data_IF_971074762296
#
_entry.id   IF_971074762296
#
_cell.length_a   1.000
_cell.length_b   1.000
_cell.length_c   1.000
_cell.angle_alpha   90.00
_cell.angle_beta   90.00
_cell.angle_gamma   90.00
#
_symmetry.space_group_name_H-M   'P 1'
#
loop_
_entity.id
_entity.type
_entity.pdbx_description
1 polymer ?
2 polymer ?
3 water ?
#
# COMPACT_ATOMS: atom_id res chain seq x y z
N UNK A 1 -20.55 -12.02 -16.68
CA UNK A 1 -19.43 -11.10 -16.46
C UNK A 1 -18.10 -11.88 -16.47
N UNK A 2 -17.12 -11.43 -17.27
CA UNK A 2 -15.80 -12.09 -17.22
C UNK A 2 -15.08 -11.75 -15.90
N UNK A 3 -14.68 -12.78 -15.14
CA UNK A 3 -14.11 -12.52 -13.82
C UNK A 3 -13.09 -13.61 -13.50
N UNK A 4 -12.17 -13.25 -12.61
CA UNK A 4 -11.28 -14.17 -11.90
C UNK A 4 -11.52 -13.98 -10.41
N UNK A 5 -11.80 -15.08 -9.69
CA UNK A 5 -12.10 -15.03 -8.27
C UNK A 5 -10.97 -15.73 -7.55
N UNK A 6 -10.28 -15.02 -6.68
CA UNK A 6 -9.18 -15.59 -5.92
C UNK A 6 -9.60 -16.02 -4.54
N UNK A 7 -8.86 -16.97 -3.99
CA UNK A 7 -9.10 -17.51 -2.67
C UNK A 7 -8.81 -16.46 -1.59
N UNK A 8 -9.32 -16.72 -0.38
CA UNK A 8 -9.26 -15.72 0.68
C UNK A 8 -7.86 -15.54 1.27
N UNK A 9 -7.73 -14.47 2.06
CA UNK A 9 -6.43 -14.14 2.68
C UNK A 9 -5.92 -15.26 3.57
N UNK A 10 -4.59 -15.36 3.67
CA UNK A 10 -3.93 -16.47 4.34
C UNK A 10 -2.92 -15.87 5.30
N UNK A 11 -2.88 -16.38 6.53
CA UNK A 11 -1.84 -16.03 7.50
C UNK A 11 -1.15 -17.32 7.87
N UNK A 12 0.16 -17.39 7.61
CA UNK A 12 0.90 -18.62 7.70
C UNK A 12 2.18 -18.37 8.48
N UNK A 13 2.80 -19.46 8.88
CA UNK A 13 4.11 -19.42 9.52
C UNK A 13 5.20 -19.80 8.53
N UNK A 14 6.45 -19.32 8.67
CA UNK A 14 7.50 -19.67 7.71
C UNK A 14 7.77 -21.17 7.71
N UNK A 15 8.15 -21.68 6.52
CA UNK A 15 8.27 -23.12 6.32
C UNK A 15 6.97 -23.80 5.90
N UNK A 16 5.83 -23.21 6.19
CA UNK A 16 4.58 -23.91 5.83
C UNK A 16 4.33 -23.91 4.32
N UNK A 17 3.55 -24.90 3.86
CA UNK A 17 3.16 -24.96 2.47
C UNK A 17 1.87 -24.18 2.30
N UNK A 18 1.65 -23.65 1.12
CA UNK A 18 0.40 -22.92 0.88
C UNK A 18 0.06 -23.01 -0.59
N UNK A 19 -1.22 -23.23 -0.91
CA UNK A 19 -1.69 -23.21 -2.29
C UNK A 19 -2.86 -22.24 -2.39
N UNK A 20 -2.74 -21.24 -3.26
CA UNK A 20 -3.82 -20.28 -3.45
C UNK A 20 -4.40 -20.52 -4.83
N UNK A 21 -5.65 -20.06 -5.04
CA UNK A 21 -6.37 -20.44 -6.26
C UNK A 21 -6.92 -19.21 -6.97
N UNK A 22 -7.20 -19.41 -8.25
CA UNK A 22 -7.73 -18.34 -9.13
C UNK A 22 -8.72 -19.00 -10.08
N UNK A 23 -10.00 -18.74 -9.88
CA UNK A 23 -11.09 -19.42 -10.60
C UNK A 23 -11.68 -18.47 -11.65
N UNK A 24 -11.69 -18.90 -12.91
CA UNK A 24 -12.30 -18.09 -13.99
C UNK A 24 -13.78 -18.37 -14.19
N UNK A 25 -14.51 -17.30 -14.52
CA UNK A 25 -15.93 -17.38 -14.82
C UNK A 25 -16.24 -16.47 -15.98
N UNK A 26 -17.25 -16.88 -16.79
CA UNK A 26 -17.76 -16.06 -17.87
C UNK A 26 -16.94 -16.07 -19.12
N UNK A 27 -16.04 -17.05 -19.31
CA UNK A 27 -15.20 -17.11 -20.50
C UNK A 27 -14.57 -18.50 -20.57
N UNK A 28 -14.04 -18.85 -21.76
CA UNK A 28 -13.38 -20.14 -21.98
C UNK A 28 -12.01 -20.15 -21.28
N UNK A 29 -11.95 -20.75 -20.10
CA UNK A 29 -10.71 -20.69 -19.31
C UNK A 29 -9.53 -21.30 -20.04
N UNK A 30 -9.77 -22.32 -20.88
CA UNK A 30 -8.63 -22.98 -21.50
C UNK A 30 -8.09 -22.23 -22.72
N UNK A 31 -8.63 -21.06 -23.06
CA UNK A 31 -8.22 -20.36 -24.27
C UNK A 31 -7.33 -19.15 -24.01
N UNK A 32 -6.98 -18.88 -22.76
CA UNK A 32 -6.27 -17.65 -22.41
C UNK A 32 -5.16 -17.97 -21.41
N UNK A 33 -4.04 -17.24 -21.51
CA UNK A 33 -3.01 -17.35 -20.50
C UNK A 33 -3.44 -16.75 -19.17
N UNK A 34 -2.98 -17.33 -18.07
CA UNK A 34 -3.14 -16.77 -16.73
C UNK A 34 -1.78 -16.40 -16.20
N UNK A 35 -1.62 -15.17 -15.70
CA UNK A 35 -0.38 -14.76 -15.06
C UNK A 35 -0.56 -14.54 -13.57
N UNK A 36 0.55 -14.64 -12.82
CA UNK A 36 0.57 -14.34 -11.40
C UNK A 36 1.51 -13.17 -11.17
N UNK A 37 1.06 -12.24 -10.34
CA UNK A 37 1.79 -11.00 -10.11
C UNK A 37 1.81 -10.73 -8.62
N UNK A 38 2.96 -10.33 -8.09
CA UNK A 38 3.13 -10.07 -6.67
C UNK A 38 3.24 -8.59 -6.42
N UNK A 39 2.63 -8.11 -5.33
CA UNK A 39 2.83 -6.74 -4.89
C UNK A 39 3.18 -6.74 -3.41
N UNK A 40 4.47 -6.53 -3.10
CA UNK A 40 4.84 -6.50 -1.70
C UNK A 40 4.31 -5.22 -1.06
N UNK A 41 4.16 -5.22 0.28
CA UNK A 41 3.53 -4.06 0.95
C UNK A 41 4.24 -2.76 0.59
N UNK A 42 3.50 -1.80 0.06
CA UNK A 42 4.04 -0.50 -0.28
C UNK A 42 4.87 -0.44 -1.53
N UNK A 43 4.96 -1.52 -2.30
CA UNK A 43 5.84 -1.59 -3.45
C UNK A 43 5.01 -1.75 -4.74
N UNK A 44 5.72 -1.92 -5.86
CA UNK A 44 5.11 -2.03 -7.17
C UNK A 44 4.74 -3.46 -7.52
N UNK A 45 4.46 -3.66 -8.80
CA UNK A 45 4.00 -4.94 -9.33
C UNK A 45 5.17 -5.74 -9.85
N UNK A 46 5.19 -7.05 -9.57
CA UNK A 46 6.27 -7.89 -10.07
C UNK A 46 5.65 -9.15 -10.68
N UNK A 47 6.09 -9.50 -11.88
CA UNK A 47 5.57 -10.65 -12.60
C UNK A 47 6.29 -11.89 -12.11
N UNK A 48 5.52 -12.92 -11.76
CA UNK A 48 6.07 -14.16 -11.23
C UNK A 48 6.11 -15.30 -12.23
N UNK A 49 5.08 -15.46 -13.04
CA UNK A 49 5.07 -16.47 -14.09
C UNK A 49 3.69 -16.56 -14.71
N UNK A 50 3.54 -17.52 -15.61
CA UNK A 50 2.33 -17.60 -16.41
C UNK A 50 2.04 -19.06 -16.74
N UNK A 51 0.77 -19.36 -17.02
CA UNK A 51 0.41 -20.73 -17.39
C UNK A 51 -0.72 -20.65 -18.40
N UNK A 52 -0.65 -21.52 -19.39
CA UNK A 52 -1.76 -21.67 -20.33
C UNK A 52 -2.60 -22.86 -19.90
N UNK A 53 -3.80 -22.65 -19.34
CA UNK A 53 -4.54 -23.78 -18.73
C UNK A 53 -4.94 -24.86 -19.72
N UNK A 54 -5.04 -24.53 -21.00
CA UNK A 54 -5.40 -25.55 -21.99
C UNK A 54 -4.40 -26.69 -22.07
N UNK A 55 -3.11 -26.41 -21.84
CA UNK A 55 -2.12 -27.48 -21.85
C UNK A 55 -1.10 -27.42 -20.71
N UNK A 56 -1.28 -26.53 -19.73
CA UNK A 56 -0.40 -26.40 -18.56
C UNK A 56 1.03 -26.05 -18.95
N UNK A 57 1.21 -25.42 -20.11
CA UNK A 57 2.52 -24.86 -20.45
C UNK A 57 2.79 -23.72 -19.50
N UNK A 58 3.96 -23.72 -18.83
CA UNK A 58 4.24 -22.73 -17.79
C UNK A 58 5.58 -22.04 -18.04
N UNK A 59 5.68 -20.78 -17.61
CA UNK A 59 6.96 -20.10 -17.59
C UNK A 59 7.09 -19.37 -16.27
N UNK A 60 8.28 -19.37 -15.69
CA UNK A 60 8.56 -18.73 -14.42
C UNK A 60 9.63 -17.66 -14.60
N UNK A 61 9.43 -16.51 -13.99
CA UNK A 61 10.53 -15.58 -13.76
C UNK A 61 11.71 -16.29 -13.08
N UNK A 62 12.95 -16.00 -13.48
CA UNK A 62 14.09 -16.57 -12.74
C UNK A 62 14.04 -16.31 -11.25
N UNK A 63 13.46 -15.18 -10.85
CA UNK A 63 13.34 -14.83 -9.44
C UNK A 63 12.40 -15.74 -8.67
N UNK A 64 11.55 -16.50 -9.37
CA UNK A 64 10.60 -17.37 -8.68
C UNK A 64 10.73 -18.83 -9.08
N UNK A 65 11.52 -19.15 -10.11
CA UNK A 65 11.75 -20.52 -10.49
C UNK A 65 12.23 -21.25 -9.25
N UNK A 66 11.61 -22.38 -8.95
CA UNK A 66 12.07 -23.15 -7.83
C UNK A 66 11.60 -22.67 -6.47
N UNK A 67 10.83 -21.58 -6.40
CA UNK A 67 10.22 -21.21 -5.14
C UNK A 67 8.72 -21.44 -5.17
N UNK A 68 8.12 -21.41 -6.34
CA UNK A 68 6.68 -21.61 -6.45
C UNK A 68 6.42 -22.60 -7.56
N UNK A 69 5.24 -23.19 -7.52
CA UNK A 69 4.74 -24.03 -8.57
C UNK A 69 3.40 -23.47 -9.01
N UNK A 70 3.25 -23.25 -10.31
CA UNK A 70 2.01 -22.73 -10.90
C UNK A 70 1.39 -23.91 -11.62
N UNK A 71 0.08 -24.10 -11.45
CA UNK A 71 -0.58 -25.25 -12.03
C UNK A 71 -2.01 -24.87 -12.38
N UNK A 72 -2.68 -25.75 -13.10
CA UNK A 72 -4.07 -25.46 -13.43
C UNK A 72 -4.88 -26.74 -13.49
N UNK A 73 -6.17 -26.62 -13.12
CA UNK A 73 -7.16 -27.71 -13.23
C UNK A 73 -8.22 -27.20 -14.20
N UNK A 74 -8.06 -27.54 -15.46
CA UNK A 74 -8.94 -26.99 -16.49
C UNK A 74 -10.36 -27.47 -16.31
N UNK A 75 -10.54 -28.66 -15.72
CA UNK A 75 -11.90 -29.19 -15.54
C UNK A 75 -12.76 -28.30 -14.65
N UNK A 76 -12.15 -27.45 -13.81
CA UNK A 76 -12.93 -26.57 -12.94
C UNK A 76 -12.44 -25.13 -13.10
N UNK A 77 -11.80 -24.83 -14.24
CA UNK A 77 -11.40 -23.45 -14.62
C UNK A 77 -10.63 -22.74 -13.49
N UNK A 78 -9.69 -23.45 -12.84
CA UNK A 78 -8.95 -22.87 -11.72
C UNK A 78 -7.45 -22.98 -11.94
N UNK A 79 -6.71 -21.88 -11.74
CA UNK A 79 -5.26 -21.90 -11.72
C UNK A 79 -4.77 -21.79 -10.29
N UNK A 80 -3.57 -22.30 -10.01
CA UNK A 80 -3.08 -22.33 -8.65
C UNK A 80 -1.65 -21.82 -8.62
N UNK A 81 -1.27 -21.30 -7.46
CA UNK A 81 0.12 -21.06 -7.09
C UNK A 81 0.43 -21.64 -5.72
N UNK A 82 1.52 -22.39 -5.62
CA UNK A 82 1.78 -23.17 -4.44
C UNK A 82 3.21 -22.92 -4.03
N UNK A 83 3.41 -22.68 -2.75
CA UNK A 83 4.73 -22.59 -2.13
C UNK A 83 5.01 -23.85 -1.34
N UNK A 84 6.24 -24.37 -1.44
CA UNK A 84 6.52 -25.52 -0.57
C UNK A 84 6.98 -25.06 0.81
N UNK A 85 7.61 -23.88 0.90
CA UNK A 85 8.25 -23.44 2.15
C UNK A 85 8.14 -21.90 2.15
N UNK A 86 7.05 -21.38 2.71
CA UNK A 86 6.86 -19.93 2.74
C UNK A 86 7.97 -19.23 3.52
N UNK A 87 8.41 -18.08 2.99
CA UNK A 87 9.40 -17.27 3.67
C UNK A 87 8.73 -15.98 4.14
N UNK A 88 9.27 -15.35 5.17
CA UNK A 88 8.72 -14.07 5.63
C UNK A 88 8.58 -13.08 4.48
N UNK A 89 9.52 -13.12 3.54
CA UNK A 89 9.52 -12.16 2.44
C UNK A 89 8.48 -12.52 1.40
N UNK A 90 7.79 -13.65 1.54
CA UNK A 90 6.61 -13.89 0.72
C UNK A 90 5.37 -13.13 1.16
N UNK A 91 5.42 -12.35 2.24
CA UNK A 91 4.27 -11.50 2.59
C UNK A 91 4.02 -10.47 1.50
N UNK A 92 2.86 -10.58 0.84
CA UNK A 92 2.51 -9.72 -0.30
C UNK A 92 1.05 -9.98 -0.70
N UNK A 93 0.54 -9.09 -1.54
CA UNK A 93 -0.71 -9.32 -2.27
C UNK A 93 -0.35 -10.07 -3.55
N UNK A 94 -1.08 -11.15 -3.86
CA UNK A 94 -0.84 -11.91 -5.08
C UNK A 94 -2.05 -11.78 -5.98
N UNK A 95 -1.83 -11.35 -7.23
CA UNK A 95 -2.91 -11.25 -8.20
C UNK A 95 -2.79 -12.33 -9.23
N UNK A 96 -3.90 -12.89 -9.68
CA UNK A 96 -3.83 -13.62 -10.93
C UNK A 96 -4.52 -12.73 -11.97
N UNK A 97 -4.13 -12.88 -13.23
CA UNK A 97 -4.69 -12.01 -14.26
C UNK A 97 -4.70 -12.78 -15.56
N UNK A 98 -5.71 -12.50 -16.40
CA UNK A 98 -5.81 -13.10 -17.70
C UNK A 98 -5.14 -12.20 -18.74
N UNK A 99 -4.46 -12.82 -19.69
CA UNK A 99 -3.89 -12.06 -20.81
C UNK A 99 -4.89 -11.86 -21.94
N UNK A 100 -4.83 -10.67 -22.54
CA UNK A 100 -5.73 -10.29 -23.62
C UNK A 100 -5.51 -11.12 -24.87
N UNK A 101 -6.60 -11.42 -25.58
CA UNK A 101 -6.57 -11.98 -26.94
C UNK A 101 -7.70 -11.34 -27.74
N UNK A 102 -7.41 -10.93 -28.98
CA UNK A 102 -8.48 -10.56 -29.90
C UNK A 102 -9.50 -11.68 -30.05
N UNK A 103 -9.09 -12.78 -30.70
CA UNK A 103 -10.00 -13.91 -30.95
C UNK A 103 -9.57 -15.13 -30.14
N UNK A 104 -10.28 -15.46 -29.05
CA UNK A 104 -9.97 -16.68 -28.29
C UNK A 104 -10.21 -17.95 -29.08
N UNK A 105 -10.88 -17.88 -30.23
CA UNK A 105 -11.35 -19.10 -30.89
C UNK A 105 -10.25 -19.84 -31.65
N UNK A 106 -9.16 -19.16 -32.03
CA UNK A 106 -8.03 -19.86 -32.63
C UNK A 106 -7.32 -20.69 -31.57
N UNK A 107 -6.91 -21.91 -31.96
CA UNK A 107 -6.44 -22.90 -30.99
C UNK A 107 -5.10 -22.52 -30.38
N UNK A 108 -4.21 -21.90 -31.15
CA UNK A 108 -2.87 -21.54 -30.67
C UNK A 108 -2.89 -20.06 -30.30
N UNK A 109 -2.60 -19.75 -29.04
CA UNK A 109 -2.77 -18.39 -28.57
C UNK A 109 -1.59 -17.49 -28.87
N UNK A 110 -0.40 -18.05 -29.03
CA UNK A 110 0.79 -17.22 -29.12
C UNK A 110 1.12 -16.64 -27.77
N UNK A 111 2.17 -15.83 -27.71
CA UNK A 111 2.71 -15.38 -26.42
C UNK A 111 1.67 -14.59 -25.63
N UNK A 112 1.88 -14.53 -24.33
CA UNK A 112 0.95 -13.82 -23.45
C UNK A 112 1.03 -12.32 -23.63
N UNK A 113 -0.13 -11.70 -23.89
CA UNK A 113 -0.27 -10.26 -24.12
C UNK A 113 -0.52 -9.57 -22.77
N UNK A 114 -0.98 -8.32 -22.80
CA UNK A 114 -1.26 -7.54 -21.60
C UNK A 114 -2.36 -8.21 -20.80
N UNK A 115 -2.36 -7.94 -19.50
CA UNK A 115 -3.36 -8.52 -18.58
C UNK A 115 -4.63 -7.67 -18.59
N UNK A 116 -5.70 -8.20 -19.22
CA UNK A 116 -6.95 -7.45 -19.32
C UNK A 116 -7.96 -7.73 -18.21
N UNK A 117 -7.90 -8.89 -17.55
CA UNK A 117 -8.82 -9.22 -16.46
C UNK A 117 -7.99 -9.53 -15.23
N UNK A 118 -8.28 -8.89 -14.09
CA UNK A 118 -7.48 -9.16 -12.88
C UNK A 118 -8.36 -9.74 -11.78
N UNK A 119 -7.83 -10.73 -11.06
CA UNK A 119 -8.46 -11.18 -9.83
C UNK A 119 -8.36 -10.10 -8.76
N UNK A 120 -9.09 -10.30 -7.66
CA UNK A 120 -9.20 -9.26 -6.64
C UNK A 120 -8.01 -9.25 -5.69
N UNK A 121 -7.10 -10.20 -5.83
CA UNK A 121 -5.92 -10.38 -5.00
C UNK A 121 -6.19 -11.28 -3.79
N UNK A 122 -5.13 -12.01 -3.40
CA UNK A 122 -5.06 -12.83 -2.19
C UNK A 122 -3.91 -12.28 -1.37
N UNK A 123 -4.21 -11.82 -0.17
CA UNK A 123 -3.18 -11.34 0.74
C UNK A 123 -2.58 -12.55 1.48
N UNK A 124 -1.26 -12.68 1.41
CA UNK A 124 -0.55 -13.78 2.12
C UNK A 124 0.36 -13.11 3.11
N UNK A 125 0.21 -13.45 4.38
CA UNK A 125 1.07 -12.92 5.42
C UNK A 125 1.84 -14.08 6.04
N UNK A 126 3.17 -13.96 6.08
CA UNK A 126 4.04 -15.02 6.63
C UNK A 126 4.79 -14.44 7.81
N UNK A 127 4.67 -15.08 8.97
CA UNK A 127 5.29 -14.54 10.17
C UNK A 127 5.38 -15.63 11.21
N UNK A 128 6.45 -15.59 12.02
CA UNK A 128 6.57 -16.48 13.17
C UNK A 128 5.65 -16.07 14.31
N UNK A 129 5.03 -14.89 14.23
CA UNK A 129 4.19 -14.44 15.31
C UNK A 129 2.92 -15.28 15.38
N UNK A 130 2.33 -15.31 16.57
CA UNK A 130 1.01 -15.89 16.79
C UNK A 130 -0.02 -14.77 16.97
N UNK A 131 -1.27 -15.14 16.74
CA UNK A 131 -2.40 -14.25 16.96
C UNK A 131 -2.33 -13.63 18.35
N UNK A 132 -2.50 -12.32 18.40
CA UNK A 132 -2.27 -11.55 19.63
C UNK A 132 -3.10 -10.28 19.57
N UNK A 133 -3.90 -10.03 20.61
CA UNK A 133 -4.69 -8.83 20.64
C UNK A 133 -3.88 -7.61 21.03
N UNK A 134 -4.35 -6.42 20.66
CA UNK A 134 -3.59 -5.20 20.95
C UNK A 134 -3.70 -4.74 22.39
N UNK A 135 -2.64 -4.08 22.83
CA UNK A 135 -2.70 -3.19 23.98
C UNK A 135 -3.09 -1.81 23.46
N UNK A 136 -3.93 -1.10 24.20
CA UNK A 136 -4.41 0.21 23.77
C UNK A 136 -3.97 1.24 24.80
N UNK A 137 -3.24 2.24 24.34
CA UNK A 137 -2.78 3.26 25.27
C UNK A 137 -3.31 4.62 24.84
N UNK A 138 -3.67 5.49 25.78
CA UNK A 138 -4.17 6.82 25.40
C UNK A 138 -3.04 7.72 24.95
N UNK A 139 -3.36 8.59 23.99
CA UNK A 139 -2.50 9.66 23.52
C UNK A 139 -3.13 10.93 24.06
N UNK A 140 -2.65 11.36 25.23
CA UNK A 140 -3.29 12.37 26.04
C UNK A 140 -2.95 13.77 25.54
N UNK A 141 -3.93 14.67 25.46
CA UNK A 141 -3.74 16.04 24.98
C UNK A 141 -2.97 16.92 25.97
N UNK A 149 -6.83 26.78 20.56
CA UNK A 149 -8.21 26.38 20.36
C UNK A 149 -8.44 24.92 19.98
N UNK A 150 -7.45 24.30 19.34
CA UNK A 150 -7.54 22.91 18.89
C UNK A 150 -6.60 22.05 19.73
N UNK A 151 -7.10 20.91 20.18
CA UNK A 151 -6.32 19.91 20.88
C UNK A 151 -6.35 18.60 20.10
N UNK A 152 -5.23 17.88 20.12
CA UNK A 152 -5.17 16.55 19.53
C UNK A 152 -5.13 15.51 20.63
N UNK A 153 -5.82 14.41 20.40
CA UNK A 153 -5.85 13.28 21.31
C UNK A 153 -5.98 12.03 20.45
N UNK A 154 -5.74 10.87 21.04
CA UNK A 154 -5.75 9.68 20.23
C UNK A 154 -5.53 8.42 21.03
N UNK A 155 -5.38 7.32 20.30
CA UNK A 155 -5.13 6.00 20.86
C UNK A 155 -3.96 5.37 20.14
N UNK A 156 -3.02 4.84 20.90
CA UNK A 156 -1.94 4.03 20.36
C UNK A 156 -2.33 2.57 20.50
N UNK A 157 -2.45 1.87 19.38
CA UNK A 157 -2.92 0.48 19.33
C UNK A 157 -1.71 -0.37 19.01
N UNK A 158 -1.13 -1.03 20.01
CA UNK A 158 0.22 -1.52 19.88
C UNK A 158 0.29 -3.03 20.10
N UNK A 159 1.21 -3.68 19.38
CA UNK A 159 1.63 -5.06 19.56
C UNK A 159 0.51 -6.05 19.29
N UNK A 160 -0.07 -6.01 18.08
CA UNK A 160 -1.07 -6.99 17.74
C UNK A 160 -0.66 -7.75 16.48
N UNK A 161 -1.31 -8.89 16.26
CA UNK A 161 -1.04 -9.68 15.08
C UNK A 161 -2.23 -10.59 14.85
N UNK A 162 -2.65 -10.80 13.59
CA UNK A 162 -2.22 -10.14 12.36
C UNK A 162 -3.02 -8.85 12.11
N UNK A 163 -2.76 -8.16 11.00
CA UNK A 163 -3.69 -7.11 10.57
C UNK A 163 -5.05 -7.72 10.27
N UNK A 164 -6.14 -6.93 10.36
CA UNK A 164 -6.21 -5.52 10.74
C UNK A 164 -6.85 -5.30 12.11
N UNK A 165 -6.69 -4.09 12.62
CA UNK A 165 -7.60 -3.57 13.63
C UNK A 165 -8.47 -2.52 12.97
N UNK A 166 -9.66 -2.34 13.53
CA UNK A 166 -10.49 -1.20 13.16
C UNK A 166 -10.58 -0.29 14.37
N UNK A 167 -10.65 1.01 14.12
CA UNK A 167 -10.75 1.98 15.21
C UNK A 167 -11.88 2.92 14.87
N UNK A 168 -12.77 3.15 15.82
CA UNK A 168 -13.79 4.18 15.71
C UNK A 168 -13.71 5.06 16.95
N UNK A 169 -14.39 6.20 16.89
CA UNK A 169 -14.41 7.13 18.01
C UNK A 169 -15.84 7.36 18.44
N UNK A 170 -16.07 7.32 19.75
CA UNK A 170 -17.39 7.54 20.34
C UNK A 170 -18.44 6.72 19.59
N UNK A 171 -18.09 5.44 19.37
CA UNK A 171 -18.96 4.42 18.78
C UNK A 171 -19.49 4.85 17.40
N UNK A 172 -18.71 5.64 16.67
CA UNK A 172 -19.07 6.09 15.34
C UNK A 172 -19.70 7.46 15.29
N UNK A 173 -20.01 8.05 16.44
CA UNK A 173 -20.60 9.38 16.46
C UNK A 173 -19.59 10.48 16.13
N UNK A 174 -18.30 10.22 16.35
CA UNK A 174 -17.25 11.21 16.16
C UNK A 174 -16.40 10.78 14.97
N UNK A 175 -16.59 11.46 13.83
CA UNK A 175 -15.87 11.14 12.60
C UNK A 175 -15.10 12.31 11.99
N UNK A 176 -15.53 13.55 12.20
CA UNK A 176 -14.77 14.67 11.68
C UNK A 176 -13.45 14.83 12.44
N UNK A 177 -12.38 15.09 11.69
CA UNK A 177 -11.09 15.30 12.30
C UNK A 177 -10.37 14.05 12.75
N UNK A 178 -10.89 12.86 12.43
CA UNK A 178 -10.27 11.59 12.80
C UNK A 178 -9.28 11.19 11.73
N UNK A 179 -8.11 10.74 12.15
CA UNK A 179 -7.11 10.17 11.26
C UNK A 179 -6.66 8.86 11.88
N UNK A 180 -6.89 7.76 11.19
CA UNK A 180 -6.38 6.47 11.61
C UNK A 180 -5.29 6.07 10.64
N UNK A 181 -4.05 5.93 11.15
CA UNK A 181 -2.88 5.77 10.30
C UNK A 181 -2.71 4.31 9.90
N UNK A 182 -2.02 4.05 8.80
CA UNK A 182 -1.71 2.67 8.43
C UNK A 182 -0.86 2.04 9.52
N UNK A 183 -1.08 0.74 9.77
CA UNK A 183 -0.25 0.03 10.71
C UNK A 183 1.19 -0.04 10.23
N UNK A 184 2.13 -0.07 11.17
CA UNK A 184 3.51 -0.37 10.84
C UNK A 184 3.86 -1.72 11.45
N UNK A 185 4.72 -2.47 10.77
CA UNK A 185 5.25 -3.71 11.32
C UNK A 185 6.48 -3.40 12.16
N UNK A 186 6.43 -3.72 13.44
CA UNK A 186 7.56 -3.50 14.32
C UNK A 186 8.60 -4.62 14.14
N UNK A 187 9.83 -4.32 14.57
CA UNK A 187 10.86 -5.35 14.53
C UNK A 187 10.52 -6.55 15.42
N UNK A 188 9.66 -6.38 16.42
CA UNK A 188 9.13 -7.52 17.18
C UNK A 188 8.28 -8.45 16.33
N UNK A 189 7.87 -8.05 15.12
CA UNK A 189 6.98 -8.85 14.33
C UNK A 189 5.51 -8.57 14.56
N UNK A 190 5.18 -7.71 15.52
CA UNK A 190 3.82 -7.28 15.82
C UNK A 190 3.56 -5.93 15.18
N UNK A 191 2.29 -5.64 14.95
CA UNK A 191 1.93 -4.38 14.31
C UNK A 191 1.61 -3.32 15.34
N UNK A 192 1.63 -2.07 14.89
CA UNK A 192 1.23 -0.97 15.75
C UNK A 192 0.61 0.10 14.87
N UNK A 193 -0.49 0.70 15.32
CA UNK A 193 -0.94 1.92 14.65
C UNK A 193 -1.44 2.92 15.68
N UNK A 194 -1.64 4.15 15.22
CA UNK A 194 -2.29 5.15 16.05
C UNK A 194 -3.50 5.72 15.33
N UNK A 195 -4.44 6.21 16.11
CA UNK A 195 -5.60 6.90 15.57
C UNK A 195 -5.74 8.17 16.39
N UNK A 196 -5.92 9.31 15.71
CA UNK A 196 -5.98 10.59 16.40
C UNK A 196 -7.22 11.32 15.94
N UNK A 197 -7.61 12.32 16.73
CA UNK A 197 -8.69 13.21 16.35
C UNK A 197 -8.35 14.55 16.96
N UNK A 198 -8.70 15.61 16.24
CA UNK A 198 -8.58 16.96 16.76
C UNK A 198 -9.96 17.44 17.14
N UNK A 199 -10.03 18.14 18.27
CA UNK A 199 -11.30 18.57 18.85
C UNK A 199 -11.10 19.94 19.46
N UNK A 200 -12.19 20.64 19.75
CA UNK A 200 -12.07 21.92 20.46
C UNK A 200 -11.44 21.69 21.82
N UNK A 201 -10.41 22.48 22.14
CA UNK A 201 -9.79 22.33 23.44
C UNK A 201 -10.79 22.64 24.56
N UNK A 202 -11.87 23.34 24.23
CA UNK A 202 -12.91 23.68 25.19
C UNK A 202 -13.69 22.45 25.65
N UNK A 203 -13.84 21.45 24.79
CA UNK A 203 -14.62 20.26 25.13
C UNK A 203 -13.88 19.33 26.08
N UNK A 204 -12.62 19.64 26.40
CA UNK A 204 -11.83 18.83 27.32
C UNK A 204 -12.10 19.28 28.76
N UNK A 209 -14.12 11.27 25.51
CA UNK A 209 -13.52 10.73 24.27
C UNK A 209 -13.05 9.30 24.48
N UNK A 210 -13.61 8.39 23.68
CA UNK A 210 -13.40 6.95 23.84
C UNK A 210 -13.09 6.37 22.47
N UNK A 211 -11.96 5.69 22.34
CA UNK A 211 -11.67 5.02 21.09
C UNK A 211 -12.07 3.55 21.19
N UNK A 212 -12.70 3.06 20.15
CA UNK A 212 -13.28 1.72 20.07
C UNK A 212 -12.39 0.90 19.17
N UNK A 213 -11.64 -0.03 19.74
CA UNK A 213 -10.66 -0.81 18.99
C UNK A 213 -11.16 -2.25 18.90
N UNK A 214 -11.23 -2.77 17.67
CA UNK A 214 -11.65 -4.14 17.42
C UNK A 214 -10.54 -4.86 16.66
N UNK A 215 -10.21 -6.07 17.09
CA UNK A 215 -9.23 -6.91 16.42
C UNK A 215 -9.91 -8.26 16.24
N UNK A 216 -10.53 -8.45 15.06
CA UNK A 216 -11.30 -9.66 14.78
C UNK A 216 -10.52 -10.96 15.03
N UNK A 217 -9.25 -11.11 14.59
CA UNK A 217 -8.57 -12.40 14.80
C UNK A 217 -8.50 -12.86 16.25
N UNK A 218 -8.26 -11.95 17.18
CA UNK A 218 -8.14 -12.34 18.58
C UNK A 218 -9.46 -12.19 19.35
N UNK A 219 -10.54 -11.80 18.66
CA UNK A 219 -11.83 -11.47 19.29
C UNK A 219 -11.68 -10.44 20.40
N UNK A 220 -10.84 -9.43 20.16
CA UNK A 220 -10.52 -8.40 21.15
C UNK A 220 -11.35 -7.16 20.87
N UNK A 221 -12.00 -6.64 21.90
CA UNK A 221 -12.70 -5.37 21.83
C UNK A 221 -12.28 -4.55 23.04
N UNK A 222 -11.81 -3.33 22.80
CA UNK A 222 -11.38 -2.45 23.88
C UNK A 222 -11.90 -1.04 23.60
N UNK A 223 -12.57 -0.45 24.59
CA UNK A 223 -13.08 0.91 24.52
C UNK A 223 -12.33 1.72 25.57
N UNK A 224 -11.38 2.56 25.14
CA UNK A 224 -10.46 3.25 26.05
C UNK A 224 -10.79 4.73 26.12
N UNK A 225 -11.04 5.23 27.33
CA UNK A 225 -11.25 6.65 27.56
C UNK A 225 -9.90 7.39 27.54
N UNK A 226 -9.87 8.51 26.84
CA UNK A 226 -8.66 9.30 26.69
C UNK A 226 -8.92 10.62 27.42
N UNK A 227 -8.34 10.77 28.60
CA UNK A 227 -8.65 11.88 29.49
C UNK A 227 -7.46 12.83 29.63
N UNK B 2 14.66 -6.60 -19.04
CA UNK B 2 14.51 -5.25 -19.56
C UNK B 2 14.03 -4.37 -18.43
N UNK B 3 14.75 -3.29 -18.16
CA UNK B 3 14.36 -2.35 -17.12
C UNK B 3 13.40 -1.30 -17.70
N UNK B 4 12.26 -1.13 -17.04
CA UNK B 4 11.29 -0.08 -17.34
C UNK B 4 11.36 1.02 -16.29
N UNK B 5 11.64 2.24 -16.74
CA UNK B 5 11.78 3.38 -15.85
C UNK B 5 10.68 4.37 -16.15
N UNK B 6 9.90 4.72 -15.12
CA UNK B 6 8.81 5.66 -15.26
C UNK B 6 9.23 7.01 -14.71
N UNK B 7 8.62 8.07 -15.25
CA UNK B 7 8.88 9.42 -14.81
C UNK B 7 7.65 10.27 -15.06
N UNK B 8 7.36 11.25 -14.18
CA UNK B 8 8.06 11.39 -12.90
C UNK B 8 7.55 10.31 -11.94
N UNK B 9 8.14 10.25 -10.77
CA UNK B 9 7.68 9.29 -9.77
C UNK B 9 6.36 9.72 -9.13
N UNK B 10 6.15 11.04 -8.96
CA UNK B 10 4.88 11.57 -8.53
C UNK B 10 4.55 12.80 -9.36
N UNK B 11 3.26 13.08 -9.48
CA UNK B 11 2.75 14.17 -10.30
C UNK B 11 1.50 14.72 -9.61
N UNK B 12 1.50 16.01 -9.36
CA UNK B 12 0.35 16.65 -8.75
C UNK B 12 -0.39 17.41 -9.84
N UNK B 13 -1.69 17.20 -9.95
CA UNK B 13 -2.44 17.86 -11.02
C UNK B 13 -3.86 18.14 -10.54
N UNK B 14 -4.65 18.76 -11.42
CA UNK B 14 -6.00 19.19 -11.12
C UNK B 14 -6.97 18.67 -12.16
N UNK B 15 -8.23 18.51 -11.75
CA UNK B 15 -9.29 18.11 -12.66
C UNK B 15 -9.31 19.05 -13.86
N UNK B 16 -9.29 18.46 -15.07
CA UNK B 16 -9.28 19.23 -16.31
C UNK B 16 -7.92 19.42 -16.93
N UNK B 17 -6.86 19.13 -16.18
CA UNK B 17 -5.50 19.17 -16.67
C UNK B 17 -5.25 18.11 -17.74
N UNK B 18 -4.44 18.45 -18.73
CA UNK B 18 -3.84 17.45 -19.58
C UNK B 18 -2.57 16.97 -18.88
N UNK B 19 -2.44 15.66 -18.65
CA UNK B 19 -1.25 15.15 -18.00
C UNK B 19 -0.64 14.06 -18.87
N UNK B 20 0.69 14.00 -18.87
CA UNK B 20 1.42 12.96 -19.55
C UNK B 20 2.42 12.37 -18.57
N UNK B 21 2.58 11.06 -18.63
CA UNK B 21 3.57 10.35 -17.82
C UNK B 21 4.34 9.43 -18.76
N UNK B 22 5.62 9.21 -18.46
CA UNK B 22 6.46 8.54 -19.44
C UNK B 22 7.07 7.27 -18.86
N UNK B 23 7.46 6.40 -19.79
CA UNK B 23 7.98 5.08 -19.47
C UNK B 23 9.06 4.81 -20.50
N UNK B 24 10.30 4.59 -20.07
CA UNK B 24 11.37 4.29 -21.01
C UNK B 24 11.90 2.89 -20.77
N UNK B 25 12.07 2.14 -21.86
CA UNK B 25 12.62 0.79 -21.81
C UNK B 25 14.12 0.85 -22.04
N UNK B 26 14.86 0.01 -21.30
CA UNK B 26 16.31 -0.04 -21.41
C UNK B 26 16.78 -0.62 -22.74
N UNK B 27 15.92 -1.33 -23.46
CA UNK B 27 16.21 -1.74 -24.83
C UNK B 27 14.89 -1.83 -25.59
N UNK B 28 14.96 -2.08 -26.89
CA UNK B 28 13.75 -2.17 -27.68
C UNK B 28 12.81 -3.23 -27.13
N UNK B 29 11.54 -2.85 -26.97
CA UNK B 29 10.46 -3.75 -26.62
C UNK B 29 9.40 -3.78 -27.73
N UNK B 30 9.76 -3.30 -28.92
CA UNK B 30 8.83 -3.06 -30.00
C UNK B 30 7.68 -2.20 -29.48
N UNK B 31 6.44 -2.57 -29.79
CA UNK B 31 5.30 -1.87 -29.21
C UNK B 31 4.59 -2.70 -28.14
N UNK B 32 5.23 -3.75 -27.61
CA UNK B 32 4.60 -4.61 -26.61
C UNK B 32 4.70 -3.97 -25.22
N UNK B 33 3.89 -2.94 -25.01
CA UNK B 33 3.91 -2.10 -23.82
C UNK B 33 2.47 -1.96 -23.36
N UNK B 34 2.18 -2.18 -22.08
CA UNK B 34 0.83 -1.95 -21.55
C UNK B 34 0.90 -0.88 -20.46
N UNK B 35 -0.20 -0.15 -20.26
CA UNK B 35 -0.34 0.78 -19.13
C UNK B 35 -1.50 0.32 -18.25
N UNK B 36 -1.32 0.39 -16.92
CA UNK B 36 -2.31 -0.02 -15.94
C UNK B 36 -2.53 1.10 -14.94
N UNK B 37 -3.75 1.15 -14.45
CA UNK B 37 -4.13 2.03 -13.35
C UNK B 37 -4.32 1.18 -12.11
N UNK B 38 -3.84 1.65 -10.95
CA UNK B 38 -4.20 0.97 -9.71
C UNK B 38 -4.55 1.96 -8.63
N UNK B 39 -5.67 1.71 -7.95
CA UNK B 39 -6.04 2.46 -6.78
C UNK B 39 -5.75 1.68 -5.51
N UNK B 40 -5.52 2.39 -4.39
CA UNK B 40 -5.07 1.74 -3.16
C UNK B 40 -5.95 0.56 -2.74
N UNK B 41 -5.35 -0.61 -2.59
CA UNK B 41 -6.03 -1.80 -2.13
C UNK B 41 -6.86 -2.51 -3.17
N UNK B 42 -6.86 -2.01 -4.41
CA UNK B 42 -7.66 -2.57 -5.50
C UNK B 42 -6.72 -3.17 -6.53
N UNK B 43 -7.27 -4.06 -7.32
CA UNK B 43 -6.46 -4.67 -8.37
C UNK B 43 -6.20 -3.66 -9.48
N UNK B 44 -5.08 -3.80 -10.19
CA UNK B 44 -4.82 -3.01 -11.40
C UNK B 44 -5.95 -3.19 -12.40
N UNK B 45 -6.07 -2.19 -13.27
CA UNK B 45 -6.95 -2.21 -14.44
C UNK B 45 -6.14 -1.84 -15.68
N UNK B 46 -6.36 -2.59 -16.76
CA UNK B 46 -5.68 -2.35 -18.04
C UNK B 46 -6.27 -1.13 -18.73
N UNK B 47 -5.40 -0.20 -19.14
CA UNK B 47 -5.83 0.98 -19.88
C UNK B 47 -5.47 0.90 -21.35
N UNK B 48 -4.19 0.63 -21.64
CA UNK B 48 -3.61 0.67 -22.97
C UNK B 48 -2.83 -0.60 -23.17
N UNK B 49 -2.97 -1.23 -24.33
CA UNK B 49 -2.12 -2.35 -24.68
C UNK B 49 -1.52 -2.10 -26.06
N UNK B 50 -0.45 -2.82 -26.36
CA UNK B 50 0.30 -2.66 -27.61
C UNK B 50 0.65 -1.20 -27.86
N UNK B 51 1.00 -0.51 -26.77
CA UNK B 51 1.55 0.86 -26.76
C UNK B 51 0.48 1.91 -26.98
N UNK B 52 -0.46 1.67 -27.87
CA UNK B 52 -1.42 2.73 -28.19
C UNK B 52 -2.85 2.25 -28.36
N UNK B 53 -3.16 0.99 -28.07
CA UNK B 53 -4.51 0.48 -28.28
C UNK B 53 -5.32 0.65 -27.00
N UNK B 54 -6.50 1.27 -27.10
CA UNK B 54 -7.30 1.54 -25.92
C UNK B 54 -8.12 0.31 -25.56
N UNK B 55 -7.99 -0.15 -24.31
CA UNK B 55 -8.76 -1.29 -23.84
C UNK B 55 -10.26 -1.00 -23.91
N UNK B 56 -11.02 -1.99 -24.35
CA UNK B 56 -12.46 -1.86 -24.38
C UNK B 56 -12.99 -1.33 -23.05
N UNK B 57 -13.89 -0.35 -23.13
CA UNK B 57 -14.51 0.22 -21.95
C UNK B 57 -13.75 1.32 -21.26
N UNK B 58 -12.47 1.49 -21.53
CA UNK B 58 -11.71 2.57 -20.91
C UNK B 58 -12.00 3.87 -21.66
N UNK B 59 -12.27 4.96 -20.95
CA UNK B 59 -12.60 6.23 -21.63
C UNK B 59 -11.49 6.69 -22.58
N UNK B 60 -11.90 7.27 -23.70
CA UNK B 60 -10.91 7.63 -24.71
C UNK B 60 -10.10 8.87 -24.35
N UNK B 61 -10.29 9.45 -23.17
CA UNK B 61 -9.37 10.48 -22.71
C UNK B 61 -8.00 9.92 -22.38
N UNK B 62 -7.88 8.60 -22.27
CA UNK B 62 -6.59 7.95 -22.14
C UNK B 62 -6.06 7.62 -23.53
N UNK B 63 -4.79 7.91 -23.76
CA UNK B 63 -4.16 7.51 -25.00
C UNK B 63 -2.69 7.20 -24.73
N UNK B 64 -2.12 6.32 -25.53
CA UNK B 64 -0.71 5.97 -25.43
C UNK B 64 -0.01 6.26 -26.74
N UNK B 65 1.28 6.53 -26.66
CA UNK B 65 2.08 6.76 -27.85
C UNK B 65 3.48 6.22 -27.58
N UNK B 66 4.22 6.04 -28.66
CA UNK B 66 5.57 5.49 -28.61
C UNK B 66 6.48 6.34 -29.48
N UNK B 67 7.69 6.60 -29.00
CA UNK B 67 8.78 7.16 -29.79
C UNK B 67 10.02 6.35 -29.41
N UNK B 68 10.36 5.34 -30.22
CA UNK B 68 11.51 4.52 -29.89
C UNK B 68 11.27 3.77 -28.59
N UNK B 69 12.20 3.88 -27.64
CA UNK B 69 12.04 3.22 -26.35
C UNK B 69 11.28 4.07 -25.34
N UNK B 70 10.76 5.22 -25.74
CA UNK B 70 10.02 6.10 -24.85
C UNK B 70 8.53 5.96 -25.14
N UNK B 71 7.76 5.70 -24.09
CA UNK B 71 6.34 5.51 -24.21
C UNK B 71 5.65 6.55 -23.33
N UNK B 72 4.52 7.06 -23.81
CA UNK B 72 3.85 8.12 -23.08
C UNK B 72 2.39 7.75 -22.90
N UNK B 73 1.90 7.97 -21.69
CA UNK B 73 0.49 7.86 -21.38
C UNK B 73 -0.03 9.26 -21.19
N UNK B 74 -1.09 9.60 -21.91
CA UNK B 74 -1.63 10.94 -21.86
C UNK B 74 -3.06 10.82 -21.37
N UNK B 75 -3.42 11.65 -20.41
CA UNK B 75 -4.81 11.83 -20.02
C UNK B 75 -5.19 13.24 -20.44
N UNK B 76 -6.14 13.34 -21.36
CA UNK B 76 -6.36 14.60 -22.06
C UNK B 76 -7.11 15.63 -21.22
N UNK B 77 -7.88 15.16 -20.23
CA UNK B 77 -8.67 16.02 -19.35
C UNK B 77 -8.89 15.18 -18.09
N UNK B 78 -8.16 15.49 -17.04
CA UNK B 78 -8.12 14.64 -15.85
C UNK B 78 -9.46 14.68 -15.12
N UNK B 79 -9.94 13.50 -14.72
CA UNK B 79 -11.21 13.54 -14.00
C UNK B 79 -10.99 13.02 -12.58
N UNK B 80 -11.92 13.23 -11.64
CA UNK B 80 -11.69 12.79 -10.25
C UNK B 80 -11.35 11.31 -10.12
N UNK B 81 -11.89 10.45 -10.99
CA UNK B 81 -11.58 9.02 -10.93
C UNK B 81 -10.14 8.70 -11.31
N UNK B 82 -9.39 9.65 -11.88
CA UNK B 82 -8.11 9.30 -12.47
C UNK B 82 -6.94 9.41 -11.49
N UNK B 83 -7.16 9.92 -10.29
CA UNK B 83 -6.07 10.03 -9.32
C UNK B 83 -5.78 8.64 -8.78
N UNK B 84 -4.56 8.17 -9.03
CA UNK B 84 -4.24 6.75 -8.86
C UNK B 84 -2.75 6.56 -9.13
N UNK B 85 -2.26 5.34 -9.00
CA UNK B 85 -0.92 5.02 -9.48
C UNK B 85 -1.01 4.34 -10.83
N UNK B 86 -0.07 4.67 -11.71
CA UNK B 86 -0.04 4.15 -13.07
C UNK B 86 1.24 3.37 -13.26
N UNK B 87 1.14 2.16 -13.83
CA UNK B 87 2.29 1.31 -14.11
C UNK B 87 2.34 1.01 -15.60
N UNK B 88 3.55 1.02 -16.15
CA UNK B 88 3.74 0.43 -17.46
C UNK B 88 4.30 -0.97 -17.30
N UNK B 89 4.19 -1.74 -18.37
CA UNK B 89 4.69 -3.11 -18.35
C UNK B 89 5.12 -3.48 -19.75
N UNK B 90 6.33 -4.01 -19.91
CA UNK B 90 6.70 -4.58 -21.20
C UNK B 90 6.39 -6.07 -21.20
N UNK B 91 5.93 -6.55 -22.35
CA UNK B 91 5.71 -7.97 -22.56
C UNK B 91 6.30 -8.38 -23.90
N UNK B 92 7.37 -7.69 -24.28
CA UNK B 92 8.12 -8.06 -25.47
C UNK B 92 8.89 -9.36 -25.24
N UNK B 93 9.46 -9.54 -24.05
CA UNK B 93 10.23 -10.77 -23.83
C UNK B 93 10.29 -11.12 -22.35
N UNK B 94 10.44 -12.39 -22.08
CA UNK B 94 10.46 -12.88 -20.70
C UNK B 94 11.80 -12.57 -20.02
N UNK B 95 11.81 -12.24 -18.72
CA UNK B 95 10.62 -12.08 -17.85
C UNK B 95 9.89 -10.78 -18.15
N UNK B 96 8.56 -10.77 -18.07
CA UNK B 96 7.85 -9.52 -18.20
C UNK B 96 8.20 -8.64 -17.01
N UNK B 97 8.31 -7.33 -17.25
CA UNK B 97 8.78 -6.42 -16.21
C UNK B 97 7.91 -5.18 -16.20
N UNK B 98 7.73 -4.62 -15.02
CA UNK B 98 6.90 -3.44 -14.79
C UNK B 98 7.80 -2.25 -14.46
N UNK B 99 7.34 -1.06 -14.88
CA UNK B 99 7.88 0.18 -14.34
C UNK B 99 7.57 0.30 -12.86
N UNK B 100 8.25 1.25 -12.19
CA UNK B 100 8.13 1.35 -10.74
C UNK B 100 6.90 2.11 -10.28
N UNK B 101 6.09 2.63 -11.20
CA UNK B 101 4.86 3.34 -10.87
C UNK B 101 5.04 4.86 -10.84
N UNK B 102 3.96 5.57 -11.22
CA UNK B 102 3.86 7.02 -11.11
C UNK B 102 2.55 7.29 -10.37
N UNK B 103 2.62 7.97 -9.24
CA UNK B 103 1.42 8.30 -8.49
C UNK B 103 0.95 9.68 -8.92
N UNK B 104 -0.33 9.78 -9.30
CA UNK B 104 -0.94 11.03 -9.72
C UNK B 104 -1.79 11.51 -8.54
N UNK B 105 -1.43 12.64 -7.95
CA UNK B 105 -2.11 13.16 -6.78
C UNK B 105 -2.79 14.49 -7.10
N UNK B 106 -3.62 14.92 -6.17
CA UNK B 106 -4.45 16.12 -6.36
C UNK B 106 -3.65 17.32 -5.89
N UNK B 107 -3.40 18.26 -6.81
CA UNK B 107 -2.74 19.51 -6.45
C UNK B 107 -3.65 20.35 -5.56
N UNK B 108 -3.06 20.97 -4.54
CA UNK B 108 -3.74 21.98 -3.74
C UNK B 108 -2.69 22.98 -3.25
N UNK B 109 -3.14 23.93 -2.45
CA UNK B 109 -2.20 24.94 -1.96
C UNK B 109 -1.40 24.42 -0.77
N UNK B 110 -0.22 25.04 -0.58
CA UNK B 110 0.63 24.63 0.53
C UNK B 110 -0.12 24.82 1.83
N UNK B 111 -0.01 23.85 2.72
CA UNK B 111 -0.56 23.91 4.07
C UNK B 111 0.48 23.40 5.05
N UNK B 112 0.88 24.24 6.01
CA UNK B 112 1.84 23.81 7.01
C UNK B 112 1.21 22.80 7.97
N UNK B 113 1.96 21.82 8.44
CA UNK B 113 1.39 20.87 9.41
C UNK B 113 1.21 21.51 10.77
N UNK B 114 0.19 21.06 11.46
CA UNK B 114 0.04 21.35 12.87
C UNK B 114 0.67 20.17 13.61
N UNK B 115 1.57 20.45 14.54
CA UNK B 115 2.43 19.43 15.12
C UNK B 115 2.02 19.20 16.57
N UNK B 116 1.93 17.94 16.96
CA UNK B 116 1.61 17.62 18.35
C UNK B 116 2.53 16.50 18.80
N UNK B 117 2.98 16.55 20.07
CA UNK B 117 3.83 15.51 20.63
C UNK B 117 3.13 14.88 21.83
N UNK B 118 3.23 13.55 21.95
CA UNK B 118 2.53 12.79 22.99
C UNK B 118 3.54 11.97 23.77
N UNK B 119 3.71 12.20 25.07
CA UNK B 119 4.62 11.35 25.87
C UNK B 119 4.04 9.96 26.00
N UNK B 120 4.85 8.97 26.42
CA UNK B 120 4.28 7.65 26.72
C UNK B 120 3.30 7.76 27.88
N UNK B 121 2.29 6.90 27.84
CA UNK B 121 1.36 6.79 28.95
C UNK B 121 2.00 6.02 30.11
N UNK B 122 1.60 6.36 31.33
CA UNK B 122 2.13 5.61 32.44
C UNK B 122 1.68 4.15 32.41
N UNK B 123 0.53 3.88 31.79
CA UNK B 123 0.10 2.50 31.54
C UNK B 123 1.16 1.73 30.75
N UNK B 124 1.66 2.31 29.66
CA UNK B 124 2.64 1.62 28.83
C UNK B 124 3.96 1.46 29.56
N UNK B 125 4.35 2.47 30.36
CA UNK B 125 5.62 2.41 31.08
C UNK B 125 5.64 1.23 32.05
N UNK B 126 4.47 0.84 32.57
CA UNK B 126 4.41 -0.35 33.42
C UNK B 126 4.67 -1.62 32.64
N UNK B 127 4.80 -1.54 31.32
CA UNK B 127 5.02 -2.69 30.45
C UNK B 127 6.48 -2.89 30.07
N UNK B 128 7.32 -1.87 30.24
CA UNK B 128 8.75 -1.95 29.96
C UNK B 128 9.21 -1.15 28.76
N UNK B 129 8.29 -0.71 27.91
CA UNK B 129 8.63 0.05 26.70
C UNK B 129 7.93 1.41 26.74
N UNK B 130 8.54 2.39 26.09
CA UNK B 130 7.99 3.74 26.01
C UNK B 130 7.86 4.13 24.55
N UNK B 131 6.66 4.59 24.17
CA UNK B 131 6.38 5.05 22.81
C UNK B 131 6.10 6.55 22.88
N UNK B 132 6.88 7.33 22.15
CA UNK B 132 6.69 8.76 22.04
C UNK B 132 6.16 9.01 20.64
N UNK B 133 5.11 9.82 20.52
CA UNK B 133 4.38 9.95 19.26
C UNK B 133 4.35 11.43 18.89
N UNK B 134 4.65 11.71 17.62
CA UNK B 134 4.61 13.04 17.04
C UNK B 134 3.60 13.00 15.91
N UNK B 135 2.66 13.95 15.91
CA UNK B 135 1.59 14.02 14.92
C UNK B 135 1.79 15.27 14.06
N UNK B 136 1.78 15.09 12.73
CA UNK B 136 1.81 16.20 11.78
C UNK B 136 0.47 16.17 11.09
N UNK B 137 -0.36 17.17 11.33
CA UNK B 137 -1.76 17.10 10.94
C UNK B 137 -2.06 18.01 9.75
N UNK B 138 -2.73 17.47 8.73
CA UNK B 138 -3.35 18.22 7.62
C UNK B 138 -2.38 19.14 6.90
N UNK B 139 -1.35 18.57 6.28
CA UNK B 139 -0.35 19.38 5.61
C UNK B 139 -0.30 19.05 4.12
N UNK B 140 0.28 19.97 3.34
CA UNK B 140 0.48 19.73 1.93
C UNK B 140 1.63 20.61 1.46
N UNK B 141 2.55 20.11 0.64
CA UNK B 141 2.66 18.80 -0.01
C UNK B 141 3.09 17.67 0.95
N UNK B 142 3.17 16.46 0.42
CA UNK B 142 3.39 15.29 1.26
C UNK B 142 4.79 15.29 1.90
N UNK B 143 5.77 15.93 1.27
CA UNK B 143 7.15 15.81 1.74
C UNK B 143 7.32 16.57 3.04
N UNK B 144 7.78 15.87 4.06
CA UNK B 144 7.96 16.44 5.37
C UNK B 144 9.08 15.68 6.02
N UNK B 145 9.71 16.28 7.00
CA UNK B 145 10.64 15.42 7.71
C UNK B 145 10.52 15.65 9.21
N UNK B 146 10.58 14.54 9.94
CA UNK B 146 10.55 14.55 11.39
C UNK B 146 11.87 14.01 11.89
N UNK B 147 12.49 14.73 12.80
CA UNK B 147 13.69 14.26 13.49
C UNK B 147 13.43 14.24 14.99
N UNK B 148 13.73 13.11 15.62
CA UNK B 148 13.55 12.95 17.04
C UNK B 148 14.79 13.39 17.78
N UNK B 149 14.60 14.06 18.91
CA UNK B 149 15.67 14.69 19.66
C UNK B 149 15.52 14.23 21.09
N UNK B 150 16.53 13.55 21.61
CA UNK B 150 16.48 13.06 22.98
C UNK B 150 17.68 13.67 23.70
N UNK B 151 17.42 14.68 24.54
CA UNK B 151 18.46 15.47 25.21
C UNK B 151 19.44 16.03 24.19
N UNK B 152 18.88 16.54 23.09
CA UNK B 152 19.55 17.17 21.95
C UNK B 152 20.30 16.19 21.07
N UNK B 153 20.23 14.88 21.32
CA UNK B 153 20.94 13.90 20.52
C UNK B 153 20.00 13.34 19.46
N UNK B 154 20.38 13.53 18.20
CA UNK B 154 19.61 13.02 17.08
C UNK B 154 19.42 11.51 17.18
N UNK B 155 18.19 11.04 17.02
CA UNK B 155 17.90 9.62 17.08
C UNK B 155 17.88 9.04 15.67
N UNK B 156 18.29 7.79 15.57
CA UNK B 156 18.32 7.12 14.27
C UNK B 156 18.06 5.62 14.47
N UNK B 157 17.23 5.05 13.62
CA UNK B 157 16.97 3.62 13.64
C UNK B 157 15.89 3.18 14.62
N UNK B 158 15.38 4.07 15.46
CA UNK B 158 14.41 3.69 16.49
C UNK B 158 13.08 4.41 16.32
N UNK B 159 12.80 4.97 15.14
CA UNK B 159 11.48 5.54 14.88
C UNK B 159 10.88 4.92 13.63
N UNK B 160 9.55 4.92 13.58
CA UNK B 160 8.78 4.49 12.42
C UNK B 160 7.68 5.50 12.19
N UNK B 161 7.35 5.73 10.94
CA UNK B 161 6.29 6.68 10.65
C UNK B 161 5.33 6.10 9.63
N UNK B 162 4.20 6.78 9.52
CA UNK B 162 3.07 6.32 8.77
C UNK B 162 2.37 7.54 8.24
N UNK B 163 1.86 7.49 7.01
CA UNK B 163 1.20 8.64 6.41
C UNK B 163 -0.16 8.22 5.88
N UNK B 164 -1.14 9.09 6.03
CA UNK B 164 -2.46 8.81 5.47
C UNK B 164 -2.46 9.06 3.98
N UNK B 165 -3.49 8.55 3.31
CA UNK B 165 -3.64 8.94 1.92
C UNK B 165 -4.26 10.34 1.88
N UNK B 166 -4.19 10.96 0.71
CA UNK B 166 -4.69 12.31 0.58
C UNK B 166 -6.14 12.40 1.06
N UNK B 167 -6.43 13.37 1.92
CA UNK B 167 -7.76 13.44 2.55
C UNK B 167 -8.83 13.68 1.49
N UNK B 168 -9.91 12.90 1.59
CA UNK B 168 -10.98 12.98 0.59
C UNK B 168 -11.57 14.38 0.50
N UNK B 169 -11.65 15.10 1.62
CA UNK B 169 -12.29 16.41 1.60
C UNK B 169 -11.33 17.53 1.22
N UNK B 170 -10.20 17.62 1.93
CA UNK B 170 -9.30 18.77 1.81
C UNK B 170 -7.97 18.47 1.11
N UNK B 171 -7.74 17.22 0.67
CA UNK B 171 -6.55 16.82 -0.08
C UNK B 171 -5.26 17.00 0.71
N UNK B 172 -5.32 17.06 2.02
CA UNK B 172 -4.09 17.11 2.79
C UNK B 172 -3.67 15.71 3.21
N UNK B 173 -2.48 15.65 3.79
CA UNK B 173 -1.88 14.45 4.37
C UNK B 173 -1.77 14.63 5.88
N UNK B 174 -1.77 13.53 6.61
CA UNK B 174 -1.32 13.59 7.99
C UNK B 174 -0.27 12.50 8.21
N UNK B 175 0.59 12.70 9.20
CA UNK B 175 1.70 11.79 9.44
C UNK B 175 1.85 11.58 10.94
N UNK B 176 2.19 10.35 11.34
CA UNK B 176 2.51 10.07 12.73
C UNK B 176 3.89 9.42 12.75
N UNK B 177 4.74 9.87 13.65
CA UNK B 177 6.04 9.24 13.86
C UNK B 177 6.07 8.73 15.30
N UNK B 178 6.49 7.49 15.48
CA UNK B 178 6.60 6.91 16.82
C UNK B 178 8.05 6.59 17.12
N UNK B 179 8.58 7.19 18.17
CA UNK B 179 9.88 6.85 18.72
C UNK B 179 9.72 5.73 19.75
N UNK B 180 10.46 4.65 19.58
CA UNK B 180 10.40 3.53 20.53
C UNK B 180 11.71 3.44 21.28
N UNK B 181 11.63 3.48 22.61
CA UNK B 181 12.78 3.38 23.48
C UNK B 181 12.48 2.35 24.55
N UNK B 182 13.53 1.69 25.04
CA UNK B 182 13.38 0.93 26.27
C UNK B 182 12.98 1.89 27.37
N UNK B 183 12.21 1.41 28.35
CA UNK B 183 11.90 2.31 29.46
C UNK B 183 13.16 2.66 30.24
N UNK B 184 14.15 1.77 30.27
CA UNK B 184 15.43 2.12 30.89
C UNK B 184 16.04 3.32 30.20
N UNK B 185 16.17 3.27 28.86
CA UNK B 185 16.70 4.44 28.17
C UNK B 185 15.76 5.62 28.30
N UNK B 186 14.44 5.37 28.34
CA UNK B 186 13.50 6.48 28.50
C UNK B 186 13.69 7.18 29.84
N UNK B 187 13.93 6.41 30.90
CA UNK B 187 14.12 7.01 32.23
C UNK B 187 15.37 7.86 32.31
N UNK B 188 16.41 7.51 31.54
CA UNK B 188 17.72 8.13 31.73
C UNK B 188 17.84 9.50 31.07
N UNK B 189 16.81 9.99 30.38
CA UNK B 189 16.90 11.28 29.70
C UNK B 189 15.70 12.16 30.04
N UNK B 190 15.86 13.46 29.77
CA UNK B 190 14.90 14.47 30.20
C UNK B 190 14.07 15.02 29.06
N UNK B 191 14.70 15.58 28.01
CA UNK B 191 14.00 16.32 26.97
C UNK B 191 13.75 15.41 25.77
N UNK B 192 12.49 15.37 25.33
CA UNK B 192 12.09 14.65 24.14
C UNK B 192 11.45 15.63 23.18
N UNK B 193 11.96 15.70 21.96
CA UNK B 193 11.44 16.63 20.99
C UNK B 193 11.37 15.98 19.61
N UNK B 194 10.35 16.33 18.85
CA UNK B 194 10.34 16.07 17.42
C UNK B 194 10.46 17.39 16.69
N UNK B 195 11.30 17.41 15.67
CA UNK B 195 11.55 18.62 14.89
C UNK B 195 11.02 18.40 13.49
N UNK B 196 10.16 19.29 13.05
CA UNK B 196 9.42 19.11 11.82
C UNK B 196 9.86 20.17 10.83
N UNK B 197 10.21 19.72 9.63
CA UNK B 197 10.56 20.58 8.50
C UNK B 197 9.54 20.38 7.41
N UNK B 198 9.05 21.47 6.84
CA UNK B 198 8.03 21.37 5.80
C UNK B 198 8.04 22.66 4.99
N UNK B 199 7.69 22.54 3.73
CA UNK B 199 7.75 23.70 2.84
C UNK B 199 6.89 24.84 3.36
N UNK B 200 5.79 24.51 4.04
CA UNK B 200 4.89 25.52 4.58
C UNK B 200 5.40 26.25 5.79
N UNK B 201 6.53 25.81 6.36
CA UNK B 201 7.09 26.37 7.57
C UNK B 201 8.32 27.20 7.22
N UNK B 202 8.33 28.47 7.64
CA UNK B 202 9.50 29.33 7.43
C UNK B 202 10.77 28.75 8.04
N UNK B 203 10.65 28.07 9.16
CA UNK B 203 11.77 27.42 9.82
C UNK B 203 11.23 26.22 10.59
N UNK B 204 12.07 25.24 10.91
CA UNK B 204 11.56 23.98 11.48
C UNK B 204 10.84 24.22 12.81
N UNK B 205 9.76 23.45 13.03
CA UNK B 205 8.95 23.57 14.23
C UNK B 205 9.35 22.46 15.19
N UNK B 206 9.46 22.80 16.47
CA UNK B 206 9.87 21.84 17.48
C UNK B 206 8.77 21.77 18.54
N UNK B 207 8.28 20.56 18.79
CA UNK B 207 7.43 20.28 19.93
C UNK B 207 8.19 19.36 20.87
N UNK B 208 8.20 19.69 22.16
CA UNK B 208 9.00 18.95 23.10
C UNK B 208 8.27 18.85 24.43
N UNK B 209 8.79 17.98 25.29
CA UNK B 209 8.33 17.89 26.67
C UNK B 209 9.48 17.38 27.52
N UNK B 210 9.42 17.67 28.82
CA UNK B 210 10.33 17.09 29.81
C UNK B 210 9.62 15.94 30.51
N UNK B 211 10.31 14.82 30.64
CA UNK B 211 9.73 13.57 31.16
C UNK B 211 8.95 13.75 32.45
#
# INVERSE_FOLDING_TARGET
QVQLQQSGAEVKKPGESLKISCKGSGYSFTSYWIGWVRQMPGKGLEWMGIIYPGDSDTRYSPSFQGQVTISADKSISTAYMQWSSLKASDTAMYYCARSFRDDPRIAVAGPADAFDIWGQGTMVTVSSASTKGPSVFPLAPSSKSTSGPTAALGCLVKDYFPEPVTVSWNSGALTSGVHTFPAVLQSSGLYSLSSVVTVPSSSLGTQTYICNVNHKPSNTKVDKRVEPKSCDKTHHHHHH
DIQMTQSPSTLSASVGDRVTITCRASQSISYWLAWYQQKPGKAPKLLIYQASSLESGVPSRFSGSESGTEFTLTISSLQPDDFATYYCQQYNSYPYTFGQGTKLEIKRTVAAPSVFIFPPSDEQLKSGTASVVCLLNNFYPREAKVQWKVDNALQSGNSQESVTEQDSKDSTYSLSSTLTLSKADYEKHKVYACEVTHQGLSSPVTKSFNRGEC
#
